data_IF_820081916568
#
_entry.id   IF_820081916568
#
_cell.length_a   1.000
_cell.length_b   1.000
_cell.length_c   1.000
_cell.angle_alpha   90.00
_cell.angle_beta   90.00
_cell.angle_gamma   90.00
#
_symmetry.space_group_name_H-M   'P 1'
#
loop_
_entity.id
_entity.type
_entity.pdbx_description
1 polymer ?
#
# COMPACT_ATOMS: atom_id res chain seq x y z
N UNK A 1 -79.48 -21.19 52.97
CA UNK A 1 -80.40 -20.38 53.98
C UNK A 1 -80.21 -18.72 53.39
N UNK A 2 -81.22 -18.58 53.02
CA UNK A 2 -81.48 -17.10 52.40
C UNK A 2 -80.41 -15.97 52.22
N UNK A 3 -80.79 -15.31 50.67
CA UNK A 3 -81.73 -14.53 50.48
C UNK A 3 -81.40 -13.22 51.10
N UNK A 4 -81.22 -12.03 50.41
CA UNK A 4 -81.10 -10.29 50.61
C UNK A 4 -80.65 -9.96 49.90
N UNK A 5 -81.97 -9.29 48.82
CA UNK A 5 -82.11 -8.48 47.42
C UNK A 5 -82.31 -7.11 48.10
N UNK A 6 -81.30 -5.67 47.35
CA UNK A 6 -82.29 -4.64 47.02
C UNK A 6 -81.30 -3.62 46.68
N UNK A 7 -81.76 -3.34 45.18
CA UNK A 7 -81.78 -1.83 44.52
C UNK A 7 -80.96 -0.69 44.60
N UNK A 8 -80.55 -0.22 43.89
CA UNK A 8 -81.24 0.35 43.04
C UNK A 8 -80.33 2.17 43.46
N UNK A 9 -79.60 2.54 42.51
CA UNK A 9 -79.62 4.10 41.46
C UNK A 9 -78.29 4.44 40.82
N UNK A 10 -78.60 4.31 39.80
CA UNK A 10 -77.69 5.47 38.54
C UNK A 10 -78.14 6.80 38.82
N UNK A 11 -77.94 7.92 37.86
CA UNK A 11 -76.70 7.93 37.36
C UNK A 11 -75.94 9.15 37.11
N UNK A 12 -74.55 9.32 37.43
CA UNK A 12 -74.07 11.09 36.78
C UNK A 12 -73.09 10.77 35.62
N UNK A 13 -73.17 11.33 34.35
CA UNK A 13 -72.45 11.44 33.30
C UNK A 13 -71.30 12.44 33.92
N UNK A 14 -70.63 12.06 33.68
CA UNK A 14 -69.19 13.46 33.28
C UNK A 14 -68.13 12.51 32.16
N UNK A 15 -68.44 13.42 31.31
CA UNK A 15 -67.57 13.50 29.93
C UNK A 15 -66.24 14.01 30.50
N UNK A 16 -65.46 13.08 30.66
CA UNK A 16 -63.83 13.61 30.77
C UNK A 16 -63.05 13.16 29.53
N UNK A 17 -62.64 14.23 28.14
CA UNK A 17 -62.41 13.98 26.96
C UNK A 17 -60.71 13.72 27.72
N UNK A 18 -60.18 12.73 27.62
CA UNK A 18 -59.18 12.20 27.86
C UNK A 18 -58.22 12.07 26.00
N UNK A 19 -57.60 13.67 25.75
CA UNK A 19 -56.90 13.24 24.67
C UNK A 19 -55.64 12.67 25.22
N UNK A 20 -55.75 11.61 24.15
CA UNK A 20 -54.87 10.18 24.33
C UNK A 20 -53.76 11.25 22.77
N UNK A 21 -52.65 11.76 23.20
CA UNK A 21 -51.81 12.12 22.24
C UNK A 21 -51.28 11.18 21.80
N UNK A 22 -51.54 10.84 20.70
CA UNK A 22 -51.16 9.62 19.64
C UNK A 22 -49.41 9.79 19.35
N UNK A 23 -48.51 9.11 19.85
CA UNK A 23 -47.60 9.00 19.57
C UNK A 23 -47.70 8.03 18.64
N UNK A 24 -46.92 8.93 17.14
CA UNK A 24 -46.88 7.37 16.41
C UNK A 24 -46.13 6.37 16.16
N UNK A 25 -47.18 5.30 16.49
CA UNK A 25 -46.54 3.88 16.55
C UNK A 25 -45.21 4.07 15.52
N UNK A 26 -44.05 3.65 16.14
CA UNK A 26 -42.43 3.57 15.02
C UNK A 26 -42.71 2.54 14.46
N UNK A 27 -43.30 2.75 13.08
CA UNK A 27 -42.96 1.59 12.23
C UNK A 27 -42.01 0.75 12.12
N UNK A 28 -41.84 -1.04 12.18
CA UNK A 28 -40.91 -1.89 12.54
C UNK A 28 -40.18 -1.49 11.50
N UNK A 29 -38.57 -1.27 11.81
CA UNK A 29 -37.36 -0.88 10.46
C UNK A 29 -37.75 -2.22 9.78
N UNK A 30 -37.68 -2.49 8.53
CA UNK A 30 -37.67 -2.96 7.25
C UNK A 30 -35.98 -3.81 7.88
N UNK A 31 -35.99 -4.98 7.46
CA UNK A 31 -34.41 -5.58 7.98
C UNK A 31 -33.10 -5.57 7.27
N UNK A 32 -33.19 -4.75 6.20
CA UNK A 32 -32.45 -3.94 5.44
C UNK A 32 -31.75 -3.37 6.44
N UNK A 33 -32.78 -2.11 6.43
CA UNK A 33 -32.36 -0.71 7.26
C UNK A 33 -31.71 -1.42 8.92
N UNK A 34 -32.04 -2.36 9.50
CA UNK A 34 -31.33 -2.98 10.66
C UNK A 34 -30.06 -3.15 10.59
N UNK A 35 -29.85 -4.17 9.42
CA UNK A 35 -28.75 -4.75 9.22
C UNK A 35 -27.37 -3.39 8.81
N UNK A 36 -27.86 -2.17 8.10
CA UNK A 36 -27.48 -0.78 7.38
C UNK A 36 -27.23 -0.15 9.38
N UNK A 37 -27.90 -0.06 10.03
CA UNK A 37 -28.08 0.29 11.53
C UNK A 37 -26.82 -0.07 12.31
N UNK A 38 -26.89 -1.65 12.46
CA UNK A 38 -25.59 -2.53 13.08
C UNK A 38 -24.39 -2.55 12.16
N UNK A 39 -24.34 -2.30 11.34
CA UNK A 39 -22.96 -2.13 10.10
C UNK A 39 -22.25 -0.53 10.91
N UNK A 40 -23.10 0.17 10.65
CA UNK A 40 -23.21 1.49 10.77
C UNK A 40 -22.57 1.83 12.22
N UNK A 41 -23.14 1.23 13.31
CA UNK A 41 -22.86 0.98 14.62
C UNK A 41 -21.45 0.66 14.68
N UNK A 42 -21.21 -0.51 14.28
CA UNK A 42 -19.79 -1.33 14.07
C UNK A 42 -18.97 -0.04 13.67
N UNK A 43 -19.09 0.42 13.07
CA UNK A 43 -17.78 1.26 12.33
C UNK A 43 -17.52 2.60 13.24
N UNK A 44 -18.96 3.09 13.83
CA UNK A 44 -18.69 4.00 14.32
C UNK A 44 -17.60 3.63 15.68
N UNK A 45 -18.69 2.79 16.05
CA UNK A 45 -17.48 1.72 17.60
C UNK A 45 -15.94 2.20 17.23
N UNK A 46 -15.57 1.56 16.20
CA UNK A 46 -14.07 0.95 15.79
C UNK A 46 -13.63 2.34 15.80
N UNK A 47 -14.26 3.58 15.01
CA UNK A 47 -13.90 4.55 14.84
C UNK A 47 -13.33 5.65 16.27
N UNK A 48 -14.16 5.61 17.10
CA UNK A 48 -14.37 6.26 18.16
C UNK A 48 -13.24 5.32 18.97
N UNK A 49 -12.72 4.19 19.00
CA UNK A 49 -11.58 3.52 19.36
C UNK A 49 -10.19 4.43 18.76
N UNK A 50 -10.07 4.50 17.55
CA UNK A 50 -9.09 4.78 17.04
C UNK A 50 -8.32 6.27 17.24
N UNK A 51 -9.53 7.05 17.00
CA UNK A 51 -9.70 8.59 17.36
C UNK A 51 -8.97 8.61 19.17
N UNK A 52 -9.43 7.68 20.07
CA UNK A 52 -8.70 7.94 21.32
C UNK A 52 -7.43 6.65 20.90
N UNK A 53 -7.16 6.38 20.46
CA UNK A 53 -5.53 5.87 20.13
C UNK A 53 -5.04 6.09 19.82
N UNK A 54 -5.37 7.43 18.68
CA UNK A 54 -4.57 8.61 17.99
C UNK A 54 -4.50 9.44 19.22
N UNK A 55 -5.33 10.12 20.02
CA UNK A 55 -4.92 10.80 21.21
C UNK A 55 -4.35 10.38 22.17
N UNK A 56 -3.75 9.44 22.27
CA UNK A 56 -3.39 8.68 23.34
C UNK A 56 -1.86 8.46 23.04
N UNK A 57 -1.66 8.19 22.30
CA UNK A 57 0.01 7.89 21.49
C UNK A 57 0.93 9.39 22.38
N UNK A 58 1.82 8.98 22.51
CA UNK A 58 3.06 9.43 23.43
C UNK A 58 4.66 9.09 23.02
N UNK A 59 5.36 9.73 24.07
CA UNK A 59 6.93 8.94 23.92
C UNK A 59 6.95 7.52 24.12
N UNK A 60 6.20 6.69 24.17
CA UNK A 60 6.09 4.99 24.37
C UNK A 60 6.37 4.96 22.66
N UNK A 61 5.67 5.03 21.88
CA UNK A 61 5.59 5.08 20.51
C UNK A 61 6.97 5.24 20.08
N UNK A 62 7.27 6.53 20.52
CA UNK A 62 8.88 6.86 19.76
C UNK A 62 9.63 6.45 20.18
N UNK A 63 9.77 5.75 21.80
CA UNK A 63 10.97 4.73 22.33
C UNK A 63 10.64 3.57 21.48
N UNK A 64 9.57 3.13 20.75
CA UNK A 64 9.11 1.48 20.35
C UNK A 64 10.02 1.81 19.18
N UNK A 65 9.69 3.25 18.28
CA UNK A 65 10.80 3.47 16.90
C UNK A 65 11.61 3.08 17.14
N UNK A 66 12.33 3.96 18.16
CA UNK A 66 13.63 3.91 18.12
C UNK A 66 14.68 2.36 18.71
N UNK A 67 13.78 1.67 19.08
CA UNK A 67 13.97 -0.16 20.06
C UNK A 67 14.09 -0.35 18.32
N UNK A 68 13.02 -0.70 17.60
CA UNK A 68 12.51 -1.20 16.42
C UNK A 68 13.28 -1.05 15.22
N UNK A 69 14.13 0.26 15.16
CA UNK A 69 15.15 1.02 14.38
C UNK A 69 16.56 0.36 14.57
N UNK A 70 16.78 0.24 15.66
CA UNK A 70 17.96 0.20 16.17
C UNK A 70 18.54 -1.29 15.95
N UNK A 71 17.83 -2.25 15.64
CA UNK A 71 18.00 -3.45 15.40
C UNK A 71 18.89 -4.11 14.84
N UNK A 72 19.64 -4.83 14.35
CA UNK A 72 20.18 -5.36 13.70
C UNK A 72 19.62 -6.46 12.53
N UNK A 73 19.16 -7.27 13.34
CA UNK A 73 17.96 -8.74 12.65
C UNK A 73 16.70 -8.35 12.18
N UNK A 74 15.68 -9.03 13.08
CA UNK A 74 14.55 -9.14 12.36
C UNK A 74 13.68 -8.35 13.42
N UNK A 75 12.08 -7.99 13.33
CA UNK A 75 11.11 -7.84 13.93
C UNK A 75 10.07 -9.43 14.12
N UNK A 76 10.69 -9.90 14.95
CA UNK A 76 9.96 -11.24 15.27
C UNK A 76 8.03 -11.32 16.18
N UNK A 77 7.01 -10.55 14.80
CA UNK A 77 5.98 -10.10 15.29
C UNK A 77 4.90 -11.77 16.21
N UNK A 78 4.44 -11.55 16.97
CA UNK A 78 3.88 -12.57 17.78
C UNK A 78 2.33 -12.21 18.73
N UNK A 79 1.26 -13.19 18.67
CA UNK A 79 0.52 -13.17 19.13
C UNK A 79 -0.27 -14.29 18.95
N UNK A 80 -1.61 -14.87 19.60
CA UNK A 80 -2.14 -15.71 19.81
C UNK A 80 -4.04 -15.12 19.57
N UNK A 81 -4.63 -16.54 18.30
CA UNK A 81 -6.18 -16.23 18.18
C UNK A 81 -6.10 -14.86 16.97
N UNK A 82 -7.16 -13.86 17.36
CA UNK A 82 -7.16 -12.98 16.60
C UNK A 82 -6.28 -11.78 17.02
N UNK A 83 -5.32 -11.85 17.88
CA UNK A 83 -4.37 -11.26 18.07
C UNK A 83 -3.49 -11.54 17.11
N UNK A 84 -3.06 -12.69 16.96
CA UNK A 84 -1.94 -13.58 15.99
C UNK A 84 -1.90 -13.47 14.52
N UNK A 85 -3.90 -13.50 14.39
CA UNK A 85 -3.76 -12.84 12.88
C UNK A 85 -3.43 -11.57 12.65
N UNK A 86 -3.89 -10.73 13.45
CA UNK A 86 -2.98 -8.77 13.31
C UNK A 86 -2.00 -9.22 13.01
N UNK A 87 -0.80 -9.88 14.06
CA UNK A 87 0.39 -9.95 13.98
C UNK A 87 1.14 -10.32 12.54
N UNK A 88 0.50 -11.37 12.09
CA UNK A 88 0.37 -11.97 10.93
C UNK A 88 0.62 -10.89 9.85
N UNK A 89 -0.61 -9.94 9.98
CA UNK A 89 -0.83 -8.88 8.80
C UNK A 89 0.78 -7.80 9.41
N UNK A 90 0.95 -7.80 10.78
CA UNK A 90 1.60 -6.43 10.61
C UNK A 90 3.06 -7.12 10.32
N UNK A 91 3.75 -8.38 10.58
CA UNK A 91 4.86 -8.59 9.72
C UNK A 91 5.15 -8.36 8.83
N UNK A 92 3.69 -9.19 7.66
CA UNK A 92 3.82 -8.50 6.44
C UNK A 92 4.50 -7.24 6.28
N UNK A 93 3.03 -6.20 6.69
CA UNK A 93 3.42 -4.61 6.11
C UNK A 93 4.85 -4.41 6.51
N UNK A 94 5.56 -4.66 7.79
CA UNK A 94 6.89 -4.31 8.22
C UNK A 94 7.71 -4.84 6.91
N UNK A 95 8.11 -6.08 6.74
CA UNK A 95 8.39 -6.56 5.67
C UNK A 95 8.29 -6.24 4.34
N UNK A 96 7.26 -5.60 3.84
CA UNK A 96 7.02 -4.80 2.74
C UNK A 96 6.97 -3.71 2.64
N UNK A 97 7.43 -2.82 3.68
CA UNK A 97 7.49 -1.73 4.16
C UNK A 97 9.38 -1.19 4.53
N UNK A 98 10.53 -2.35 4.30
CA UNK A 98 11.47 -2.60 4.20
C UNK A 98 12.02 -2.55 5.94
N UNK A 99 11.25 -3.24 6.09
CA UNK A 99 11.68 -3.40 8.44
C UNK A 99 11.89 -5.04 7.91
N UNK A 100 12.67 -5.69 7.90
CA UNK A 100 12.81 -7.03 7.83
C UNK A 100 11.84 -7.55 9.42
N UNK A 101 10.94 -8.37 9.32
CA UNK A 101 10.00 -9.15 9.82
C UNK A 101 9.47 -10.45 9.55
N UNK A 102 9.31 -11.07 10.85
CA UNK A 102 8.80 -12.60 10.72
C UNK A 102 7.29 -12.71 11.43
N UNK A 103 6.15 -13.44 11.23
CA UNK A 103 5.55 -14.32 12.19
C UNK A 103 5.90 -15.30 12.66
N UNK A 104 6.18 -15.63 14.50
CA UNK A 104 6.18 -16.94 15.02
C UNK A 104 5.05 -16.96 16.00
N UNK A 105 4.48 -18.04 15.83
CA UNK A 105 3.27 -18.44 16.88
C UNK A 105 3.56 -18.91 18.10
N UNK A 106 3.13 -18.32 18.79
CA UNK A 106 3.48 -18.52 20.54
C UNK A 106 3.79 -19.70 21.14
N UNK A 107 2.56 -20.70 20.51
CA UNK A 107 2.50 -22.16 20.84
C UNK A 107 3.85 -23.17 20.13
N UNK A 108 3.72 -22.54 18.75
CA UNK A 108 5.07 -23.42 17.89
C UNK A 108 6.40 -23.33 18.67
N UNK A 109 6.29 -21.63 19.25
CA UNK A 109 7.75 -21.17 19.43
C UNK A 109 7.88 -22.43 20.54
N UNK A 110 6.86 -22.98 21.33
CA UNK A 110 7.45 -23.84 22.79
C UNK A 110 7.92 -24.92 22.22
N UNK A 111 7.29 -25.23 20.71
CA UNK A 111 7.79 -26.84 20.48
C UNK A 111 8.91 -26.49 19.37
N UNK A 112 9.98 -25.61 19.28
CA UNK A 112 10.94 -25.57 18.71
C UNK A 112 11.18 -23.75 17.96
N UNK A 113 10.16 -23.88 17.34
CA UNK A 113 10.06 -22.49 16.75
C UNK A 113 10.70 -20.90 17.06
N UNK A 114 10.92 -21.33 18.55
CA UNK A 114 12.13 -20.61 19.23
C UNK A 114 13.52 -20.36 18.58
N UNK A 115 14.00 -21.32 17.52
CA UNK A 115 15.50 -21.56 16.60
C UNK A 115 15.16 -20.34 15.95
N UNK A 116 13.90 -19.54 15.38
CA UNK A 116 13.64 -18.86 14.71
C UNK A 116 14.05 -17.23 15.15
N UNK A 117 14.21 -17.41 16.33
CA UNK A 117 14.79 -15.60 16.96
C UNK A 117 16.16 -16.11 17.11
N UNK A 118 17.32 -14.85 16.42
CA UNK A 118 18.05 -15.03 16.99
C UNK A 118 19.04 -13.58 17.54
N UNK A 119 20.14 -13.69 17.71
CA UNK A 119 20.54 -12.67 18.33
C UNK A 119 20.82 -11.45 18.08
N UNK A 120 19.98 -10.48 17.86
CA UNK A 120 19.72 -8.99 17.20
C UNK A 120 18.26 -8.94 16.90
N UNK A 121 17.66 -9.58 16.85
CA UNK A 121 16.42 -9.50 16.56
C UNK A 121 15.22 -8.86 18.11
N UNK A 122 14.25 -8.33 17.51
CA UNK A 122 13.79 -7.75 18.41
C UNK A 122 12.45 -8.73 18.50
N UNK A 123 11.03 -8.67 19.62
CA UNK A 123 9.95 -9.09 19.64
C UNK A 123 8.64 -8.20 19.83
N UNK A 124 7.77 -7.82 18.86
CA UNK A 124 6.61 -7.42 18.69
C UNK A 124 5.22 -7.95 19.29
N UNK A 125 5.16 -8.34 20.69
CA UNK A 125 4.42 -9.24 21.41
C UNK A 125 2.55 -8.36 21.53
N UNK A 126 1.68 -9.13 20.77
CA UNK A 126 0.26 -8.84 20.81
C UNK A 126 -0.61 -9.71 21.81
N UNK A 127 -1.06 -9.00 22.74
CA UNK A 127 -2.11 -9.34 23.27
C UNK A 127 -3.12 -8.09 23.93
N UNK A 128 -4.28 -8.45 24.12
CA UNK A 128 -5.13 -7.30 24.81
C UNK A 128 -4.94 -7.83 25.76
N UNK A 129 -5.45 -8.71 26.57
CA UNK A 129 -5.20 -8.89 28.24
C UNK A 129 -3.98 -8.60 28.71
N UNK A 130 -2.80 -8.88 28.19
CA UNK A 130 -1.53 -8.90 28.96
C UNK A 130 -1.02 -9.97 29.29
N UNK A 131 -2.11 -10.96 29.35
CA UNK A 131 -1.81 -12.10 30.30
C UNK A 131 -2.11 -13.39 29.40
N UNK A 132 -1.84 -13.56 28.43
CA UNK A 132 -1.66 -14.38 27.66
C UNK A 132 -0.58 -15.63 28.08
N UNK A 133 -0.80 -16.86 28.52
CA UNK A 133 0.16 -17.72 28.64
C UNK A 133 1.11 -18.54 28.20
N UNK A 134 0.88 -18.29 27.15
CA UNK A 134 1.76 -19.32 25.69
C UNK A 134 2.62 -18.04 24.93
N UNK A 135 2.34 -16.77 25.25
CA UNK A 135 3.59 -16.20 25.05
C UNK A 135 5.03 -16.03 26.40
N UNK A 136 4.61 -16.72 27.33
CA UNK A 136 5.79 -16.80 28.33
C UNK A 136 6.84 -17.37 27.75
N UNK A 137 6.79 -18.49 27.13
CA UNK A 137 8.40 -19.01 26.58
C UNK A 137 9.31 -18.12 25.58
N UNK A 138 8.11 -17.49 24.97
CA UNK A 138 8.88 -16.17 23.91
C UNK A 138 9.45 -14.84 24.86
N UNK A 139 8.56 -14.87 25.28
CA UNK A 139 9.37 -14.08 26.23
C UNK A 139 10.41 -13.77 27.56
N UNK A 140 10.53 -15.02 27.86
CA UNK A 140 11.48 -15.77 29.01
C UNK A 140 12.96 -15.76 27.71
N UNK A 141 12.72 -16.33 26.52
CA UNK A 141 13.76 -16.14 25.48
C UNK A 141 14.13 -15.26 25.29
N UNK A 142 13.52 -13.77 24.36
CA UNK A 142 14.01 -12.56 24.59
C UNK A 142 14.29 -12.13 25.12
N UNK A 143 14.14 -12.15 26.65
CA UNK A 143 15.06 -11.81 28.05
C UNK A 143 16.16 -12.02 28.21
N UNK A 144 16.45 -13.76 27.89
CA UNK A 144 17.15 -14.71 27.95
C UNK A 144 18.65 -14.22 27.18
N UNK A 145 18.35 -13.57 25.75
CA UNK A 145 19.10 -13.42 24.71
C UNK A 145 19.28 -11.99 24.33
N UNK A 146 18.51 -11.08 25.77
CA UNK A 146 18.30 -9.57 25.78
C UNK A 146 18.00 -8.68 24.04
N UNK A 147 16.83 -9.90 23.87
CA UNK A 147 16.56 -9.62 22.28
C UNK A 147 15.33 -7.87 22.86
N UNK A 148 15.24 -6.87 22.31
CA UNK A 148 14.32 -6.01 22.51
C UNK A 148 12.57 -6.21 22.13
N UNK A 149 11.98 -6.40 23.65
CA UNK A 149 10.29 -6.17 23.68
C UNK A 149 10.13 -5.73 23.04
N UNK A 150 9.09 -4.92 22.48
CA UNK A 150 8.04 -4.31 22.12
C UNK A 150 6.67 -4.88 22.67
N UNK A 151 5.62 -4.40 23.71
CA UNK A 151 4.34 -4.77 23.50
C UNK A 151 3.46 -4.07 23.32
N UNK A 152 2.02 -4.58 22.80
CA UNK A 152 0.85 -4.08 22.45
C UNK A 152 -0.17 -4.59 23.37
N UNK A 153 -1.07 -4.15 24.25
CA UNK A 153 -1.24 -4.52 25.23
C UNK A 153 -2.68 -3.39 25.63
N UNK A 154 -4.25 -3.48 26.26
CA UNK A 154 -4.74 -2.80 26.72
C UNK A 154 -4.82 -2.69 28.30
N UNK A 155 -3.90 -3.52 28.58
CA UNK A 155 -3.80 -3.47 30.42
C UNK A 155 -2.30 -3.05 30.59
N UNK A 156 -1.82 -2.33 31.35
CA UNK A 156 -0.49 -1.24 31.82
C UNK A 156 0.13 -2.45 32.59
N UNK A 157 -0.31 -2.94 33.27
CA UNK A 157 -0.06 -4.03 34.47
C UNK A 157 -0.44 -5.35 34.27
N UNK A 158 0.64 -6.19 33.57
CA UNK A 158 -0.08 -7.45 33.40
C UNK A 158 1.79 -8.27 32.73
N UNK A 159 1.45 -9.55 32.89
CA UNK A 159 2.59 -10.52 32.63
C UNK A 159 3.64 -10.17 31.21
N UNK A 160 2.85 -9.57 30.07
CA UNK A 160 3.90 -9.05 28.89
C UNK A 160 4.33 -7.67 29.18
N UNK A 161 3.20 -6.63 29.69
CA UNK A 161 3.97 -5.03 30.36
C UNK A 161 4.86 -5.41 30.73
N UNK A 162 4.80 -5.85 32.47
CA UNK A 162 6.06 -6.30 32.60
C UNK A 162 7.31 -6.63 32.34
N UNK A 163 7.29 -7.44 30.95
CA UNK A 163 8.49 -7.95 30.56
C UNK A 163 8.75 -7.40 29.55
N UNK A 164 8.21 -6.50 28.83
CA UNK A 164 8.79 -5.29 27.75
C UNK A 164 9.39 -4.55 27.94
N UNK A 165 10.49 -3.73 27.32
CA UNK A 165 10.82 -2.42 27.15
C UNK A 165 10.16 -1.57 26.99
N UNK A 166 9.52 -1.63 26.14
CA UNK A 166 8.36 -0.49 25.93
C UNK A 166 6.99 -1.38 25.68
N UNK A 167 6.10 -0.35 26.19
CA UNK A 167 4.72 -0.87 26.34
C UNK A 167 3.70 0.03 25.47
N UNK A 168 3.36 -0.38 24.33
CA UNK A 168 2.35 0.49 23.64
C UNK A 168 0.82 0.03 24.06
N UNK A 169 0.43 1.34 24.70
CA UNK A 169 -1.10 1.00 25.58
C UNK A 169 -2.32 1.03 24.73
N UNK A 170 -2.49 0.20 24.50
CA UNK A 170 -4.42 0.50 23.83
C UNK A 170 -5.17 1.35 24.58
N UNK A 171 -5.62 1.93 24.32
CA UNK A 171 -6.83 2.74 24.92
C UNK A 171 -8.15 1.79 25.50
N UNK A 172 -8.67 2.29 26.75
CA UNK A 172 -9.96 1.66 26.75
C UNK A 172 -11.02 1.79 26.06
N UNK A 173 -11.69 0.71 25.54
CA UNK A 173 -12.67 1.23 24.18
C UNK A 173 -13.59 -0.29 24.18
N UNK A 174 -14.74 0.07 23.88
CA UNK A 174 -15.86 -1.44 24.09
C UNK A 174 -15.77 -1.92 22.47
N UNK A 175 -15.63 -2.97 22.39
CA UNK A 175 -15.62 -4.08 21.67
C UNK A 175 -17.14 -3.62 20.73
N UNK A 176 -17.58 -3.57 19.47
CA UNK A 176 -18.30 -3.27 18.48
C UNK A 176 -19.19 -4.48 18.37
N UNK A 177 -18.97 -5.74 19.20
CA UNK A 177 -19.80 -6.82 19.06
C UNK A 177 -20.87 -6.20 20.49
N UNK A 178 -22.24 -6.48 20.47
CA UNK A 178 -23.29 -6.55 21.16
C UNK A 178 -22.88 -7.12 22.25
N UNK A 179 -22.47 -8.60 22.45
CA UNK A 179 -21.97 -9.25 23.66
C UNK A 179 -20.57 -9.05 24.21
N UNK A 180 -20.12 -7.58 23.43
CA UNK A 180 -18.64 -7.36 24.31
C UNK A 180 -18.02 -8.46 23.94
N UNK A 181 -17.82 -9.35 23.69
CA UNK A 181 -17.08 -10.69 23.69
C UNK A 181 -16.34 -10.99 22.50
N UNK A 182 -16.57 -10.84 21.02
CA UNK A 182 -15.66 -11.19 19.81
C UNK A 182 -14.86 -9.43 19.82
N UNK A 183 -13.42 -10.13 19.72
CA UNK A 183 -12.62 -8.53 19.08
C UNK A 183 -12.36 -8.08 17.74
N UNK A 184 -12.93 -7.11 18.00
CA UNK A 184 -13.44 -6.21 16.78
C UNK A 184 -12.60 -4.56 17.07
N UNK A 185 -13.17 -4.30 17.77
CA UNK A 185 -12.44 -2.05 18.22
C UNK A 185 -11.02 -3.06 18.55
N UNK A 186 -10.53 -3.73 19.87
CA UNK A 186 -9.46 -3.87 19.95
C UNK A 186 -8.31 -4.49 18.76
N UNK A 187 -8.44 -5.05 18.26
CA UNK A 187 -7.87 -5.89 16.78
C UNK A 187 -8.06 -4.74 15.88
N UNK A 188 -8.82 -3.98 15.36
CA UNK A 188 -8.84 -2.87 14.86
C UNK A 188 -7.39 -1.79 15.17
N UNK A 189 -8.14 -1.27 16.36
CA UNK A 189 -6.33 -0.70 17.32
C UNK A 189 -5.85 -1.33 17.03
N UNK A 190 -5.12 -2.42 16.93
CA UNK A 190 -3.98 -3.42 17.51
C UNK A 190 -3.09 -2.71 15.61
N UNK A 191 -3.88 -3.25 14.64
CA UNK A 191 -3.75 -3.09 13.14
C UNK A 191 -3.36 -1.63 12.77
N UNK A 192 -4.32 -1.17 13.48
CA UNK A 192 -3.47 0.38 13.09
C UNK A 192 -2.54 1.03 13.89
N UNK A 193 -2.59 0.35 14.85
CA UNK A 193 -0.95 0.86 15.35
C UNK A 193 0.40 0.15 14.98
N UNK A 194 0.13 -1.23 14.08
CA UNK A 194 0.94 -2.19 13.68
C UNK A 194 1.44 -0.90 12.44
N UNK A 195 0.19 -0.59 11.59
CA UNK A 195 0.33 0.20 10.31
C UNK A 195 1.67 1.50 10.75
N UNK A 196 0.83 1.89 11.91
CA UNK A 196 1.58 3.28 12.06
C UNK A 196 3.16 3.06 12.73
N UNK A 197 3.11 1.86 12.84
CA UNK A 197 4.83 1.59 13.40
C UNK A 197 5.54 1.25 12.01
N UNK A 198 4.75 0.79 11.22
CA UNK A 198 5.59 0.33 9.82
C UNK A 198 6.20 1.51 8.84
N UNK A 199 4.65 2.53 9.13
CA UNK A 199 5.43 3.70 7.97
C UNK A 199 6.64 4.77 8.52
N UNK A 200 6.10 4.97 10.22
CA UNK A 200 6.91 5.61 10.89
C UNK A 200 8.41 4.94 10.92
N UNK A 201 8.56 3.98 11.06
CA UNK A 201 9.80 3.18 10.37
C UNK A 201 10.40 3.39 9.03
N UNK A 202 9.50 3.02 7.94
CA UNK A 202 9.59 3.32 6.56
C UNK A 202 10.28 4.65 6.32
N UNK A 203 9.55 5.67 6.57
CA UNK A 203 9.82 7.01 6.78
C UNK A 203 11.06 7.64 7.73
N UNK A 204 11.62 6.90 8.37
CA UNK A 204 12.89 6.77 9.40
C UNK A 204 13.93 6.19 8.61
N UNK A 205 13.93 5.38 8.17
CA UNK A 205 14.61 4.39 6.81
C UNK A 205 15.04 5.28 5.72
N UNK A 206 13.92 6.66 5.03
CA UNK A 206 14.16 6.77 3.81
C UNK A 206 13.93 5.69 2.59
N UNK A 207 12.60 4.95 2.99
CA UNK A 207 12.35 3.71 2.26
C UNK A 207 11.66 4.55 0.80
N UNK A 208 12.28 4.14 -0.08
CA UNK A 208 11.80 4.60 -2.08
C UNK A 208 11.03 3.82 -2.08
N UNK A 209 10.16 4.42 -3.22
CA UNK A 209 9.63 4.24 -4.48
C UNK A 209 10.25 2.75 -5.00
N UNK A 210 11.68 3.23 -5.35
CA UNK A 210 12.34 2.21 -5.78
C UNK A 210 12.64 0.51 -4.89
N UNK A 211 13.07 1.18 -3.95
CA UNK A 211 12.99 -0.08 -2.49
C UNK A 211 11.88 -0.69 -2.77
N UNK A 212 10.52 0.30 -2.60
CA UNK A 212 9.55 -0.71 -2.66
C UNK A 212 9.21 -1.62 -3.97
N UNK A 213 9.38 -1.48 -5.21
CA UNK A 213 9.74 -2.02 -6.16
C UNK A 213 10.98 -3.28 -6.14
N UNK A 214 11.62 -3.59 -5.56
CA UNK A 214 12.67 -4.61 -5.41
C UNK A 214 11.97 -5.33 -4.55
N UNK A 215 11.32 -5.04 -3.40
CA UNK A 215 10.19 -5.90 -2.34
C UNK A 215 9.14 -6.64 -3.66
N UNK A 216 8.02 -5.92 -4.16
CA UNK A 216 7.39 -6.30 -5.13
C UNK A 216 7.02 -6.61 -6.63
N UNK A 217 8.31 -7.22 -7.24
CA UNK A 217 8.53 -7.42 -8.55
C UNK A 217 7.33 -7.66 -9.00
N UNK A 218 6.11 -8.48 -9.02
CA UNK A 218 5.17 -8.94 -9.68
C UNK A 218 3.75 -8.13 -9.00
N UNK A 219 3.79 -7.04 -8.46
CA UNK A 219 2.95 -6.40 -7.92
C UNK A 219 2.31 -5.35 -9.51
N UNK A 220 1.25 -5.10 -9.03
CA UNK A 220 0.34 -3.77 -10.01
C UNK A 220 0.55 -2.65 -9.83
N UNK A 221 1.24 -2.26 -8.36
CA UNK A 221 2.08 -1.17 -7.77
C UNK A 221 3.36 -0.78 -8.65
N UNK A 222 4.36 -1.94 -8.61
CA UNK A 222 5.52 -2.01 -8.64
C UNK A 222 5.45 -1.46 -10.33
N UNK A 223 4.33 -1.68 -11.10
CA UNK A 223 4.26 -1.59 -12.96
C UNK A 223 4.19 -0.14 -12.76
N UNK A 224 3.53 0.70 -12.21
CA UNK A 224 3.17 1.90 -12.01
C UNK A 224 4.37 2.73 -11.82
N UNK A 225 5.13 2.22 -10.76
CA UNK A 225 6.67 2.93 -10.78
C UNK A 225 7.85 2.71 -11.64
N UNK A 226 7.64 1.67 -12.64
CA UNK A 226 8.79 1.56 -13.83
C UNK A 226 8.91 2.74 -14.59
N UNK A 227 10.49 3.45 -14.33
CA UNK A 227 10.92 3.85 -15.02
C UNK A 227 11.10 3.67 -16.81
N UNK A 228 11.44 5.08 -17.40
CA UNK A 228 11.83 4.50 -18.72
C UNK A 228 13.12 4.12 -18.73
N UNK A 229 14.15 4.07 -17.93
CA UNK A 229 15.31 3.83 -18.41
C UNK A 229 15.22 1.99 -17.62
N UNK A 230 14.45 1.42 -16.84
CA UNK A 230 14.37 0.54 -16.57
C UNK A 230 13.93 -0.92 -17.50
N UNK A 231 13.44 0.31 -18.91
CA UNK A 231 12.70 -0.85 -19.94
C UNK A 231 12.86 -0.21 -21.73
N UNK A 232 13.92 1.19 -21.50
CA UNK A 232 14.17 1.07 -22.52
C UNK A 232 15.08 0.32 -23.12
N UNK A 233 15.46 0.37 -24.94
CA UNK A 233 16.27 -0.05 -25.38
C UNK A 233 17.95 1.11 -25.48
N UNK A 234 19.08 0.60 -25.45
CA UNK A 234 20.27 1.49 -25.35
C UNK A 234 21.90 0.98 -26.09
N UNK A 235 22.43 1.89 -26.20
CA UNK A 235 23.56 1.17 -26.48
C UNK A 235 23.58 1.00 -27.89
N UNK A 236 24.03 -0.01 -28.33
CA UNK A 236 24.06 -0.47 -29.98
C UNK A 236 22.52 -0.62 -30.20
N UNK A 237 21.83 -1.23 -29.64
CA UNK A 237 20.01 -1.33 -30.40
C UNK A 237 19.78 0.09 -30.71
N UNK A 238 20.33 1.43 -30.15
CA UNK A 238 19.96 2.88 -30.73
C UNK A 238 19.48 3.08 -32.44
N UNK A 239 18.76 3.20 -33.05
CA UNK A 239 18.43 3.27 -34.61
C UNK A 239 19.09 5.11 -34.37
N UNK A 240 20.16 4.76 -34.67
CA UNK A 240 20.56 6.74 -34.88
C UNK A 240 21.82 6.42 -36.37
N UNK A 241 21.72 7.99 -36.73
CA UNK A 241 22.38 8.24 -38.11
C UNK A 241 23.18 9.43 -37.98
N UNK A 242 24.04 10.07 -38.32
CA UNK A 242 24.32 11.66 -38.07
C UNK A 242 23.64 12.29 -39.64
N UNK A 243 23.46 13.49 -39.65
CA UNK A 243 22.78 13.94 -40.58
C UNK A 243 23.12 13.97 -41.69
N UNK A 244 24.80 13.61 -42.13
CA UNK A 244 25.37 14.02 -43.28
C UNK A 244 24.87 12.63 -43.95
N UNK A 245 23.97 11.70 -43.37
CA UNK A 245 23.66 10.40 -43.99
C UNK A 245 22.18 9.48 -45.34
N UNK A 246 22.59 9.37 -46.08
CA UNK A 246 22.16 9.40 -46.89
C UNK A 246 20.54 8.40 -46.46
N UNK A 247 19.04 8.47 -47.64
CA UNK A 247 17.97 7.41 -46.39
C UNK A 247 18.36 6.03 -46.97
N UNK A 248 19.14 5.97 -47.95
CA UNK A 248 19.28 4.34 -48.16
C UNK A 248 20.08 3.61 -46.86
N UNK A 249 20.46 4.77 -46.22
CA UNK A 249 21.55 3.69 -45.15
C UNK A 249 20.62 3.72 -43.88
N UNK A 250 19.81 5.62 -44.06
CA UNK A 250 19.00 5.28 -42.96
C UNK A 250 17.70 3.90 -42.93
N UNK A 251 17.10 3.82 -43.82
CA UNK A 251 15.86 2.91 -44.07
C UNK A 251 16.96 1.53 -43.46
N UNK A 252 18.00 0.93 -44.31
CA UNK A 252 18.59 -0.22 -43.58
C UNK A 252 18.87 -0.38 -41.97
N UNK A 253 19.06 0.55 -41.60
CA UNK A 253 19.13 0.85 -39.86
C UNK A 253 17.72 0.74 -39.47
N UNK A 254 16.49 1.48 -39.87
CA UNK A 254 15.28 1.07 -39.33
C UNK A 254 14.97 0.05 -39.05
N UNK A 255 14.90 -0.59 -40.33
CA UNK A 255 14.71 -2.24 -40.89
C UNK A 255 15.33 -3.13 -39.92
N UNK A 256 16.70 -2.67 -39.39
CA UNK A 256 17.56 -3.81 -38.65
C UNK A 256 17.12 -3.47 -37.42
N UNK A 257 17.47 -2.47 -36.69
CA UNK A 257 16.27 -2.13 -35.46
C UNK A 257 14.93 -2.48 -35.24
N UNK A 258 14.32 -2.43 -35.82
CA UNK A 258 12.78 -2.52 -36.12
C UNK A 258 11.84 -1.57 -34.94
N UNK A 259 12.24 -0.27 -34.73
CA UNK A 259 11.56 0.59 -34.02
C UNK A 259 10.61 1.34 -34.78
N UNK A 260 10.82 1.32 -36.11
CA UNK A 260 9.71 1.52 -36.99
C UNK A 260 10.17 3.06 -37.45
N UNK A 261 11.36 3.74 -36.59
CA UNK A 261 12.17 5.11 -36.73
C UNK A 261 13.09 4.77 -36.75
N UNK A 262 14.34 6.01 -36.86
CA UNK A 262 15.80 6.09 -36.40
C UNK A 262 15.27 7.48 -36.57
N UNK A 263 16.47 8.39 -35.36
CA UNK A 263 17.06 9.23 -35.00
C UNK A 263 18.46 10.25 -35.43
N UNK A 264 17.80 11.16 -35.96
CA UNK A 264 19.16 12.06 -36.44
C UNK A 264 19.84 12.54 -35.56
N UNK A 265 21.43 12.38 -35.40
CA UNK A 265 21.91 13.66 -34.52
C UNK A 265 22.87 14.10 -35.34
N UNK A 266 23.07 15.56 -34.54
CA UNK A 266 23.34 16.39 -35.37
C UNK A 266 25.32 16.12 -35.02
N UNK A 267 25.99 16.90 -35.39
CA UNK A 267 27.66 17.19 -35.24
C UNK A 267 27.98 17.05 -33.48
N UNK A 268 27.38 17.63 -32.49
CA UNK A 268 27.32 17.25 -31.21
C UNK A 268 26.63 16.61 -30.33
N UNK A 269 26.10 15.18 -31.19
CA UNK A 269 25.62 13.99 -31.35
C UNK A 269 24.01 14.13 -30.07
N UNK A 270 23.65 15.65 -30.42
CA UNK A 270 22.20 15.51 -30.20
C UNK A 270 21.28 15.08 -30.87
N UNK A 271 20.40 14.60 -30.37
CA UNK A 271 19.11 14.22 -31.04
C UNK A 271 17.84 15.43 -31.79
N UNK A 272 18.37 15.73 -33.40
CA UNK A 272 18.24 17.02 -34.00
C UNK A 272 17.00 16.52 -34.81
N UNK A 273 16.49 15.04 -35.31
CA UNK A 273 15.52 14.69 -35.87
C UNK A 273 14.74 13.22 -35.83
N UNK A 274 13.83 12.98 -36.22
CA UNK A 274 13.45 11.89 -36.29
C UNK A 274 12.72 11.42 -37.85
N UNK A 275 13.21 10.22 -38.41
CA UNK A 275 12.44 9.38 -39.58
C UNK A 275 11.66 8.75 -38.62
N UNK A 276 10.51 8.59 -39.53
CA UNK A 276 9.21 7.57 -39.21
C UNK A 276 8.78 6.66 -40.50
N UNK A 277 8.17 5.26 -40.76
CA UNK A 277 7.69 4.96 -41.53
C UNK A 277 6.68 5.99 -42.21
N UNK A 278 6.09 6.52 -41.31
CA UNK A 278 4.85 7.63 -42.16
C UNK A 278 5.64 8.78 -42.92
N UNK A 279 7.26 9.10 -42.21
CA UNK A 279 7.77 9.76 -43.44
C UNK A 279 8.15 9.29 -44.18
N UNK A 280 8.78 8.31 -44.45
CA UNK A 280 8.80 7.03 -45.84
C UNK A 280 7.66 7.46 -46.89
N UNK A 281 6.73 7.24 -46.36
CA UNK A 281 5.71 7.05 -46.98
C UNK A 281 5.08 8.65 -47.54
N UNK A 282 5.26 9.83 -46.92
CA UNK A 282 5.20 11.14 -47.07
C UNK A 282 5.62 11.44 -48.47
N UNK A 283 7.08 10.84 -48.69
CA UNK A 283 7.89 11.21 -49.70
C UNK A 283 8.71 10.10 -49.89
N UNK A 284 7.76 9.25 -50.15
CA UNK A 284 7.58 8.21 -51.67
C UNK A 284 7.97 8.83 -53.17
N UNK A 285 9.09 8.45 -53.58
CA UNK A 285 9.11 9.23 -55.13
C UNK A 285 10.65 8.67 -55.61
N UNK A 286 11.11 8.59 -56.66
CA UNK A 286 11.94 8.30 -57.52
C UNK A 286 13.83 8.80 -56.85
N UNK A 287 13.47 9.45 -55.97
CA UNK A 287 14.67 10.84 -55.85
C UNK A 287 14.54 10.22 -54.11
N UNK A 288 13.95 9.54 -53.38
CA UNK A 288 13.72 9.32 -51.91
C UNK A 288 15.09 8.52 -51.09
N UNK A 289 15.75 7.74 -51.96
CA UNK A 289 16.96 6.67 -51.68
C UNK A 289 18.34 7.86 -52.03
N UNK A 290 18.00 8.88 -52.55
CA UNK A 290 19.44 9.63 -52.75
C UNK A 290 19.58 10.72 -52.14
N UNK A 291 18.02 11.31 -51.44
CA UNK A 291 17.80 12.32 -50.41
C UNK A 291 18.88 12.13 -49.51
N UNK A 292 19.28 13.07 -48.60
CA UNK A 292 19.77 13.66 -47.49
C UNK A 292 18.79 13.29 -46.26
N UNK A 293 19.02 12.77 -45.00
CA UNK A 293 18.19 12.43 -44.04
C UNK A 293 17.33 14.05 -43.39
N UNK A 294 18.48 14.86 -43.81
CA UNK A 294 18.21 16.19 -42.68
C UNK A 294 16.96 16.89 -43.95
N UNK A 295 16.58 16.38 -45.31
CA UNK A 295 15.53 16.73 -45.77
C UNK A 295 14.51 16.08 -45.59
N UNK A 296 14.11 14.95 -45.16
CA UNK A 296 13.21 14.18 -44.80
C UNK A 296 12.68 13.87 -43.31
N UNK A 297 14.06 14.22 -42.43
CA UNK A 297 13.25 14.34 -41.10
C UNK A 297 12.68 15.13 -40.27
N UNK A 298 11.21 14.82 -39.62
CA UNK A 298 10.59 15.65 -38.35
C UNK A 298 11.29 15.98 -37.64
N UNK A 299 11.62 17.56 -37.45
CA UNK A 299 12.67 18.21 -36.56
C UNK A 299 12.09 18.22 -34.90
N UNK A 300 12.81 18.76 -34.20
CA UNK A 300 12.67 18.18 -33.01
C UNK A 300 11.86 17.49 -32.28
N UNK A 301 11.72 16.61 -32.60
CA UNK A 301 10.88 15.24 -32.32
C UNK A 301 10.82 15.11 -30.49
N UNK A 302 9.46 14.70 -30.38
CA UNK A 302 9.10 14.50 -28.74
C UNK A 302 9.87 13.38 -28.38
N UNK A 303 10.30 13.97 -26.75
CA UNK A 303 11.69 13.25 -26.10
C UNK A 303 11.02 12.62 -24.53
N UNK A 304 11.87 12.24 -24.22
CA UNK A 304 11.33 11.84 -22.71
C UNK A 304 12.46 11.55 -21.91
N UNK A 305 12.68 12.00 -20.25
CA UNK A 305 14.27 11.93 -19.31
C UNK A 305 13.89 10.15 -19.31
N UNK A 306 14.96 9.73 -19.39
CA UNK A 306 15.20 8.45 -18.53
C UNK A 306 14.50 7.88 -17.24
N UNK A 307 14.74 9.19 -16.50
CA UNK A 307 14.07 9.51 -14.90
C UNK A 307 12.58 9.21 -15.09
N UNK A 308 12.05 9.05 -16.16
CA UNK A 308 10.37 9.34 -15.98
C UNK A 308 9.72 8.31 -16.14
N UNK A 309 8.14 8.35 -15.33
CA UNK A 309 7.42 7.36 -15.30
C UNK A 309 7.09 6.45 -16.58
N UNK A 310 7.16 4.99 -16.84
CA UNK A 310 6.90 4.31 -18.06
C UNK A 310 5.74 4.89 -18.76
N UNK A 311 4.61 5.14 -17.37
CA UNK A 311 3.11 5.45 -17.38
C UNK A 311 3.10 6.89 -18.40
N UNK A 312 4.20 7.70 -18.32
CA UNK A 312 3.97 8.76 -18.56
C UNK A 312 4.56 9.04 -20.22
N UNK A 313 5.61 8.28 -20.34
CA UNK A 313 6.11 8.17 -21.88
C UNK A 313 4.90 7.25 -22.62
N UNK A 314 4.39 6.74 -22.33
CA UNK A 314 2.84 5.77 -22.85
C UNK A 314 2.09 6.80 -23.13
N UNK A 315 1.84 7.69 -22.14
CA UNK A 315 0.58 8.87 -21.99
C UNK A 315 0.93 10.13 -23.35
N UNK A 316 2.49 10.01 -23.53
CA UNK A 316 3.20 11.09 -24.39
C UNK A 316 3.05 10.18 -26.04
N UNK A 317 2.73 9.27 -25.77
CA UNK A 317 2.71 8.36 -27.33
C UNK A 317 1.62 7.84 -27.56
N UNK A 318 0.60 8.44 -26.67
CA UNK A 318 -1.25 8.11 -26.72
C UNK A 318 -1.63 9.76 -27.33
N UNK A 319 -0.81 10.32 -27.03
CA UNK A 319 -1.06 12.08 -27.05
C UNK A 319 -0.70 12.25 -28.48
N UNK A 320 0.66 12.15 -28.82
CA UNK A 320 1.10 12.52 -29.67
C UNK A 320 0.62 11.13 -31.08
N UNK A 321 0.40 10.27 -30.80
CA UNK A 321 -0.09 8.98 -31.67
C UNK A 321 1.42 8.74 -32.51
N UNK A 322 2.29 8.46 -31.58
CA UNK A 322 3.69 8.24 -31.98
C UNK A 322 3.68 6.61 -30.94
N UNK A 323 4.61 5.56 -31.68
CA UNK A 323 4.88 3.92 -31.40
C UNK A 323 6.16 4.27 -30.58
N UNK A 324 6.92 5.26 -30.59
CA UNK A 324 8.40 4.95 -30.27
C UNK A 324 8.56 6.75 -29.85
N UNK A 325 9.37 6.72 -28.74
CA UNK A 325 9.95 8.05 -27.88
C UNK A 325 11.27 7.37 -27.64
N UNK A 326 11.93 8.37 -28.21
CA UNK A 326 13.64 8.26 -27.73
C UNK A 326 13.52 9.09 -26.18
N UNK A 327 14.75 8.41 -25.87
CA UNK A 327 15.02 8.76 -24.25
C UNK A 327 16.18 9.88 -24.35
N UNK A 328 16.51 10.82 -23.75
CA UNK A 328 17.51 12.08 -24.04
C UNK A 328 18.07 12.13 -23.00
N UNK A 329 19.26 12.50 -22.45
CA UNK A 329 19.79 13.56 -21.75
C UNK A 329 19.43 15.00 -21.15
N UNK A 330 20.11 15.89 -20.56
CA UNK A 330 19.75 17.40 -20.12
C UNK A 330 20.52 17.87 -21.59
N UNK A 331 21.32 17.23 -22.29
CA UNK A 331 22.20 17.58 -23.10
C UNK A 331 21.46 17.41 -24.45
N UNK A 332 20.50 16.86 -24.45
CA UNK A 332 19.81 16.73 -25.87
C UNK A 332 20.30 14.90 -26.40
N UNK A 333 21.24 14.29 -25.90
CA UNK A 333 21.81 13.04 -26.36
C UNK A 333 21.03 12.09 -26.12
N UNK A 334 20.71 10.89 -26.88
CA UNK A 334 19.81 10.14 -27.20
C UNK A 334 20.68 8.65 -26.41
N UNK A 335 20.02 8.79 -24.98
CA UNK A 335 20.72 7.43 -24.20
C UNK A 335 19.41 6.41 -24.43
N UNK A 336 18.56 6.15 -24.90
CA UNK A 336 17.64 5.05 -24.92
C UNK A 336 16.76 5.46 -26.45
N UNK A 337 15.76 4.14 -26.99
CA UNK A 337 14.52 4.20 -27.24
C UNK A 337 13.32 3.47 -27.06
N UNK A 338 12.52 4.04 -26.27
CA UNK A 338 11.05 3.13 -26.17
C UNK A 338 9.91 2.88 -27.16
N UNK A 339 9.81 1.35 -27.68
CA UNK A 339 8.39 1.01 -28.25
C UNK A 339 7.60 1.20 -27.45
N UNK A 340 5.91 1.29 -27.45
CA UNK A 340 5.01 1.48 -27.31
C UNK A 340 4.80 -0.21 -26.60
N UNK A 341 4.81 -1.44 -27.40
CA UNK A 341 5.08 -2.72 -26.97
C UNK A 341 5.85 -2.87 -25.20
N UNK A 342 6.97 -2.13 -25.51
CA UNK A 342 7.77 -2.09 -24.36
C UNK A 342 7.00 -1.75 -23.20
N UNK A 343 5.93 -0.86 -23.37
CA UNK A 343 5.09 0.03 -21.88
C UNK A 343 4.26 -1.36 -22.04
N UNK A 344 3.59 -2.23 -22.98
CA UNK A 344 2.27 -2.88 -23.06
C UNK A 344 3.35 -4.59 -22.39
N UNK A 345 4.58 -4.73 -22.78
CA UNK A 345 5.01 -6.26 -21.90
C UNK A 345 5.17 -5.77 -20.56
N UNK A 346 5.73 -4.61 -20.42
CA UNK A 346 5.68 -3.99 -18.91
C UNK A 346 4.51 -3.78 -17.63
N UNK A 347 3.20 -4.31 -18.71
CA UNK A 347 2.12 -3.98 -17.71
C UNK A 347 1.98 -2.70 -17.44
N UNK A 348 2.34 -1.51 -17.88
CA UNK A 348 1.93 -0.25 -17.73
C UNK A 348 1.14 0.06 -17.89
N UNK A 349 -0.11 -0.73 -18.94
CA UNK A 349 -1.36 -0.09 -19.51
C UNK A 349 -2.22 -0.04 -18.87
#
# INVERSE_FOLDING_TARGET
>A
MMKGNLRSRGPADISGDSHNDGQPARRPMAKDDLDIAVARRVLKTEIAGLEALAAGLDGAFAAAIEKLASIKGRVTVTGIGKSGHVARKIASTLASTGTSAQFVHPAEASHGDLGMLVEGDAVLALSNSGDTAELADMLAHARRFRMPVVAMTSREKSALADSSDVTLLLPPASEACSMGLAPTTSTTMMMALGDALAVALLERKGFTSSDFQRLHPGGHLSRRLLKVADIMHGGDDLPLVPESCAMSEAILIMTTKSFGCVGIVDQDGRLAGVITDGDLRRHMGDGLLRAGVAQVMSPRPKTIRPQALAAEALAVMNEHAITSLFAVDDQGEPLGILHIHDCLRAGVA
#
